data_IF_838146127239
#
_entry.id   IF_838146127239
#
_cell.length_a   1.000
_cell.length_b   1.000
_cell.length_c   1.000
_cell.angle_alpha   90.00
_cell.angle_beta   90.00
_cell.angle_gamma   90.00
#
_symmetry.space_group_name_H-M   'P 1'
#
loop_
_entity.id
_entity.type
_entity.pdbx_description
1 polymer ?
#
# COMPACT_ATOMS: atom_id res chain seq x y z
N UNK A 1 3.81 7.02 20.61
CA UNK A 1 3.19 6.23 19.52
C UNK A 1 3.31 5.19 19.55
N UNK A 2 1.95 4.00 19.25
CA UNK A 2 2.53 2.80 19.91
C UNK A 2 3.30 1.80 18.51
N UNK A 3 3.90 1.27 19.04
CA UNK A 3 4.71 0.34 17.89
C UNK A 3 3.69 -0.06 16.76
N UNK A 4 2.80 -0.94 16.82
CA UNK A 4 2.13 -1.26 15.98
C UNK A 4 1.81 0.20 15.03
N UNK A 5 1.40 1.32 15.39
CA UNK A 5 1.27 2.28 14.38
C UNK A 5 2.04 2.83 13.65
N UNK A 6 3.36 2.66 14.01
CA UNK A 6 4.65 2.93 13.49
C UNK A 6 5.00 1.70 12.10
N UNK A 7 4.89 0.75 12.71
CA UNK A 7 4.73 -0.74 11.83
C UNK A 7 3.49 -0.68 10.51
N UNK A 8 2.46 -0.24 11.10
CA UNK A 8 1.03 0.47 9.99
C UNK A 8 1.77 0.99 9.09
N UNK A 9 2.36 2.12 9.49
CA UNK A 9 2.49 3.65 8.45
C UNK A 9 4.04 3.03 7.34
N UNK A 10 4.81 2.15 8.50
CA UNK A 10 5.68 2.06 7.44
C UNK A 10 5.14 0.76 6.46
N UNK A 11 4.63 0.31 6.75
CA UNK A 11 3.70 -0.98 5.70
C UNK A 11 3.10 -0.11 5.02
N UNK A 12 2.21 0.54 4.72
CA UNK A 12 1.40 1.72 3.96
C UNK A 12 2.34 2.35 3.09
N UNK A 13 3.35 2.94 3.49
CA UNK A 13 4.68 3.58 2.60
C UNK A 13 4.97 1.81 1.63
N UNK A 14 5.31 1.25 2.64
CA UNK A 14 5.95 0.09 1.20
C UNK A 14 4.67 -0.37 0.13
N UNK A 15 3.33 -0.48 0.59
CA UNK A 15 2.68 -0.77 -0.13
C UNK A 15 2.66 -0.02 -1.41
N UNK A 16 2.55 1.64 -1.41
CA UNK A 16 2.46 2.59 -2.71
C UNK A 16 3.72 2.28 -3.16
N UNK A 17 5.06 2.43 -2.83
CA UNK A 17 6.37 2.03 -3.15
C UNK A 17 6.41 1.09 -4.46
N UNK A 18 5.75 -0.22 -3.62
CA UNK A 18 5.39 -1.82 -4.72
C UNK A 18 4.85 -1.15 -5.88
N UNK A 19 3.62 -0.50 -5.66
CA UNK A 19 3.05 0.02 -6.58
C UNK A 19 3.68 0.72 -7.48
N UNK A 20 4.20 1.48 -6.82
CA UNK A 20 4.78 2.37 -7.98
C UNK A 20 6.31 1.70 -8.55
N UNK A 21 6.62 1.16 -8.30
CA UNK A 21 7.69 0.30 -8.84
C UNK A 21 7.02 -1.15 -10.21
N UNK A 22 5.73 -1.33 -10.03
CA UNK A 22 4.80 -2.24 -10.81
C UNK A 22 4.83 -1.42 -12.35
N UNK A 23 4.80 -2.17 -12.94
CA UNK A 23 4.79 -1.63 -14.64
C UNK A 23 3.17 -1.20 -14.89
N UNK A 24 2.43 -1.76 -14.63
CA UNK A 24 1.04 -1.38 -14.45
C UNK A 24 0.99 -0.98 -13.19
N UNK A 25 1.43 0.00 -12.36
CA UNK A 25 1.14 0.33 -11.30
C UNK A 25 -0.31 -0.07 -10.44
N UNK A 26 0.23 -1.72 -10.52
CA UNK A 26 -0.91 -2.15 -9.69
C UNK A 26 -0.39 -3.66 -9.25
N UNK A 27 -1.04 -4.33 -7.77
CA UNK A 27 -0.53 -5.29 -7.90
C UNK A 27 -1.85 -5.68 -6.84
N UNK A 28 -1.99 -7.40 -7.24
CA UNK A 28 -3.65 -7.96 -6.48
C UNK A 28 -2.92 -8.35 -4.68
N UNK A 29 -3.72 -8.11 -4.01
CA UNK A 29 -3.22 -8.93 -2.29
C UNK A 29 -2.65 -9.83 -2.10
N UNK A 30 -2.60 -11.03 -3.09
CA UNK A 30 -1.69 -11.98 -2.81
C UNK A 30 0.34 -11.75 -3.30
N UNK A 31 0.20 -10.92 -4.57
CA UNK A 31 1.19 -10.81 -4.39
C UNK A 31 1.66 -9.65 -3.74
N UNK A 32 0.87 -8.74 -3.10
CA UNK A 32 1.27 -7.38 -2.37
C UNK A 32 1.78 -8.54 -0.80
N UNK A 33 0.49 -9.41 -0.46
CA UNK A 33 1.03 -9.93 0.71
C UNK A 33 2.23 -10.41 0.93
N UNK A 34 3.03 -11.33 -0.61
CA UNK A 34 4.32 -12.16 -0.52
C UNK A 34 5.29 -10.61 -0.75
N UNK A 35 5.02 -9.63 -1.62
CA UNK A 35 5.92 -8.80 -1.49
C UNK A 35 6.23 -8.01 0.01
N UNK A 36 5.19 -7.78 0.84
CA UNK A 36 5.56 -7.32 2.31
C UNK A 36 6.09 -8.65 2.96
N UNK A 37 6.37 -9.46 2.52
CA UNK A 37 6.45 -10.85 3.63
C UNK A 37 7.83 -10.80 3.72
N UNK A 38 8.58 -10.55 2.00
CA UNK A 38 9.65 -10.50 2.00
C UNK A 38 10.89 -9.33 2.35
N UNK A 39 10.15 -7.84 2.72
CA UNK A 39 10.46 -6.87 3.64
C UNK A 39 10.20 -6.84 5.14
N UNK A 40 9.84 -7.72 5.98
CA UNK A 40 9.76 -7.96 7.03
C UNK A 40 8.63 -7.83 7.85
N UNK A 41 6.97 -7.53 6.54
CA UNK A 41 5.79 -6.99 7.34
C UNK A 41 4.93 -8.41 6.80
N UNK A 42 5.56 -9.16 7.12
CA UNK A 42 4.34 -10.52 6.94
C UNK A 42 3.40 -10.25 8.09
N UNK A 43 2.20 -10.10 6.92
CA UNK A 43 0.71 -10.06 7.53
C UNK A 43 -0.22 -10.74 6.76
N UNK A 44 -1.64 -10.89 7.28
CA UNK A 44 -2.65 -11.43 7.05
C UNK A 44 -3.12 -11.10 5.74
N UNK A 45 -3.94 -11.89 4.80
CA UNK A 45 -4.58 -11.04 3.52
C UNK A 45 -5.79 -10.17 4.50
N UNK A 46 -6.21 -10.37 5.24
CA UNK A 46 -7.30 -9.58 6.19
C UNK A 46 -6.45 -7.85 6.43
N UNK A 47 -5.26 -7.77 7.16
CA UNK A 47 -4.68 -6.94 6.97
C UNK A 47 -4.56 -5.84 5.66
N UNK A 48 -4.46 -6.77 4.76
CA UNK A 48 -3.49 -5.96 3.30
C UNK A 48 -4.86 -5.49 2.77
N UNK A 49 -5.77 -5.69 2.88
CA UNK A 49 -7.72 -5.34 2.28
C UNK A 49 -8.16 -4.05 3.28
N UNK A 50 -7.75 -4.38 5.00
CA UNK A 50 -7.69 -3.36 5.40
C UNK A 50 -7.05 -2.21 5.20
N UNK A 51 -5.63 -2.51 4.61
CA UNK A 51 -4.72 -1.01 4.56
C UNK A 51 -5.22 -1.13 2.70
N UNK A 52 -5.57 -1.72 2.01
CA UNK A 52 -6.39 -1.09 0.68
C UNK A 52 -7.25 -0.29 0.73
N UNK A 53 -8.31 -0.68 1.54
CA UNK A 53 -9.47 0.13 1.69
C UNK A 53 -9.06 1.49 2.50
N UNK A 54 -7.69 1.85 3.28
CA UNK A 54 -7.68 2.68 4.18
C UNK A 54 -6.63 3.84 2.90
N UNK A 55 -5.92 2.89 2.02
CA UNK A 55 -5.08 3.98 1.38
C UNK A 55 -6.26 4.46 -0.14
N UNK A 56 -6.99 3.96 -0.30
CA UNK A 56 -8.28 4.03 -1.20
C UNK A 56 -8.70 5.24 -0.28
N UNK A 57 -9.34 5.35 0.95
CA UNK A 57 -10.34 6.24 1.24
C UNK A 57 -9.18 7.58 1.45
N UNK A 58 -8.10 7.49 1.32
CA UNK A 58 -7.38 8.92 1.10
C UNK A 58 -6.79 9.22 -0.53
N UNK A 59 -7.48 8.20 -1.49
CA UNK A 59 -7.33 8.55 -2.91
C UNK A 59 -6.09 8.54 -3.19
N UNK A 60 -5.21 7.69 -2.54
CA UNK A 60 -3.90 7.21 -2.74
C UNK A 60 -3.93 6.00 -4.07
N UNK A 61 -4.69 5.14 -3.45
CA UNK A 61 -5.20 4.03 -4.69
C UNK A 61 -6.69 3.93 -5.12
N UNK A 62 -6.57 3.27 -6.29
CA UNK A 62 -8.12 2.75 -6.18
C UNK A 62 -8.03 1.13 -6.44
N UNK A 63 -9.73 0.75 -5.47
CA UNK A 63 -9.60 -1.25 -5.95
C UNK A 63 -10.33 -1.81 -6.35
N UNK A 64 -10.01 -2.39 -7.28
CA UNK A 64 -11.07 -3.65 -8.05
C UNK A 64 -11.05 -4.92 -7.61
N UNK A 65 -12.10 -5.48 -7.95
CA UNK A 65 -12.08 -6.72 -7.25
C UNK A 65 -12.89 -7.68 -8.29
N UNK A 66 -11.90 -7.52 -9.49
CA UNK A 66 -12.13 -8.76 -10.48
C UNK A 66 -12.86 -10.04 -10.35
N UNK A 67 -13.18 -10.84 -11.08
CA UNK A 67 -13.52 -12.23 -11.03
C UNK A 67 -14.39 -12.89 -10.19
N UNK A 68 -15.41 -12.19 -10.05
CA UNK A 68 -16.54 -11.72 -8.97
C UNK A 68 -15.70 -11.66 -7.21
N UNK A 69 -14.63 -10.71 -7.09
CA UNK A 69 -14.07 -10.56 -5.80
C UNK A 69 -13.44 -11.65 -5.39
N UNK A 70 -12.97 -12.74 -6.33
CA UNK A 70 -11.72 -13.20 -6.05
C UNK A 70 -10.33 -13.43 -5.77
N UNK A 71 -10.29 -11.92 -6.32
CA UNK A 71 -8.86 -11.11 -6.26
C UNK A 71 -9.43 -9.52 -5.91
N UNK A 72 -8.09 -8.99 -4.91
CA UNK A 72 -8.46 -7.75 -4.76
C UNK A 72 -7.07 -7.52 -5.61
N UNK A 73 -7.15 -6.24 -6.60
CA UNK A 73 -6.37 -5.47 -7.01
C UNK A 73 -6.24 -4.22 -6.70
N UNK A 74 -5.30 -3.50 -5.99
CA UNK A 74 -5.08 -2.02 -5.63
C UNK A 74 -4.33 -1.20 -6.78
N UNK A 75 -4.49 -0.01 -7.16
CA UNK A 75 -3.95 0.56 -8.11
C UNK A 75 -3.66 1.70 -7.83
N UNK A 76 -2.55 2.38 -8.47
CA UNK A 76 -1.94 3.68 -7.77
C UNK A 76 -2.38 4.40 -8.29
N UNK A 77 -2.52 6.09 -7.88
CA UNK A 77 -3.06 7.21 -8.23
C UNK A 77 -2.05 8.04 -8.40
N UNK A 78 -2.40 8.88 -9.06
CA UNK A 78 -0.78 10.29 -9.14
C UNK A 78 -0.55 10.41 -8.30
N UNK A 79 -1.75 10.65 -7.30
CA UNK A 79 -1.86 11.39 -5.28
C UNK A 79 -0.94 10.25 -4.90
N UNK A 80 -0.85 9.00 -5.08
CA UNK A 80 -0.50 7.77 -4.50
C UNK A 80 0.88 7.72 -4.49
N UNK A 81 1.39 8.58 -5.93
CA UNK A 81 2.36 8.32 -6.32
C UNK A 81 3.63 9.51 -5.51
N UNK A 82 2.84 10.35 -5.39
CA UNK A 82 3.46 11.74 -4.79
C UNK A 82 3.74 11.20 -3.26
N UNK A 83 2.69 10.25 -2.51
CA UNK A 83 3.26 10.12 -1.31
C UNK A 83 4.35 9.46 -1.43
N UNK A 84 4.18 8.18 -2.34
CA UNK A 84 5.20 7.39 -2.50
C UNK A 84 6.64 7.76 -2.55
N UNK A 85 6.56 9.23 -3.35
CA UNK A 85 7.99 9.54 -3.52
C UNK A 85 8.41 11.10 -2.00
N UNK A 86 7.58 11.46 -1.46
CA UNK A 86 7.81 11.98 -0.45
C UNK A 86 7.59 13.51 -1.08
N UNK A 87 6.44 13.66 -2.17
CA UNK A 87 6.57 15.30 -2.27
C UNK A 87 4.77 15.64 -1.64
N UNK A 88 4.33 14.86 -1.48
CA UNK A 88 3.11 14.84 -0.86
C UNK A 88 2.94 13.86 0.69
N UNK A 89 2.31 14.18 1.47
CA UNK A 89 2.21 13.57 3.15
C UNK A 89 0.55 13.73 3.41
N UNK A 90 0.68 12.45 4.23
CA UNK A 90 -0.54 12.33 4.48
C UNK A 90 -0.58 11.67 5.96
N UNK A 91 -1.50 11.72 6.65
CA UNK A 91 -1.50 10.84 8.08
C UNK A 91 -1.46 9.55 8.01
N UNK A 92 -0.93 8.68 8.44
CA UNK A 92 -1.41 7.44 8.31
C UNK A 92 -0.15 6.65 7.66
N UNK A 93 0.50 7.33 6.66
CA UNK A 93 1.80 6.87 5.53
C UNK A 93 2.95 7.40 6.22
N UNK A 94 3.98 6.72 6.35
CA UNK A 94 5.20 7.03 6.84
C UNK A 94 5.80 8.12 5.81
N UNK A 95 6.42 9.12 6.10
CA UNK A 95 7.00 9.83 5.33
C UNK A 95 8.27 9.08 4.92
N UNK A 96 8.60 9.07 3.41
CA UNK A 96 10.24 8.39 2.53
C UNK A 96 11.16 9.38 3.50
N UNK A 97 12.33 8.80 3.85
CA UNK A 97 13.53 9.61 4.34
C UNK A 97 14.20 9.62 2.72
N UNK A 98 15.06 10.73 2.76
CA UNK A 98 16.12 11.04 1.31
C UNK A 98 16.72 10.50 1.94
N UNK A 99 17.36 9.48 0.54
CA UNK A 99 18.62 8.84 0.36
C UNK A 99 19.69 9.48 0.06
#
# INVERSE_FOLDING_TARGET
MAYRDFMAEDRHLAELRFLAEDNDYSLNDSVMQTALGEIGHGVSREVIWTDFAFLAELGLITVEKPLDGRVTVARLTARGEDVSRGRATVPGVKKPRPE
#
